data_IF_436716104878
#
_entry.id   IF_436716104878
#
_cell.length_a   1.000
_cell.length_b   1.000
_cell.length_c   1.000
_cell.angle_alpha   90.00
_cell.angle_beta   90.00
_cell.angle_gamma   90.00
#
_symmetry.space_group_name_H-M   'P 1'
#
loop_
_entity.id
_entity.type
_entity.pdbx_description
1 polymer ?
#
# COMPACT_ATOMS: atom_id res chain seq x y z
N UNK A 1 -87.41 41.48 -51.83
CA UNK A 1 -86.85 40.51 -51.95
C UNK A 1 -86.54 39.75 -53.13
N UNK A 2 -84.86 39.76 -53.28
CA UNK A 2 -84.22 39.41 -54.05
C UNK A 2 -82.86 39.43 -54.04
N UNK A 3 -81.65 38.74 -53.50
CA UNK A 3 -80.91 39.14 -53.33
C UNK A 3 -80.03 38.65 -54.73
N UNK A 4 -78.82 39.96 -55.04
CA UNK A 4 -77.90 39.70 -55.80
C UNK A 4 -76.61 39.39 -55.34
N UNK A 5 -76.06 38.82 -55.44
CA UNK A 5 -74.60 38.69 -55.00
C UNK A 5 -73.63 40.00 -55.28
N UNK A 6 -72.53 39.70 -54.33
CA UNK A 6 -71.10 39.92 -54.44
C UNK A 6 -69.81 39.42 -53.85
N UNK A 7 -68.81 38.73 -53.88
CA UNK A 7 -67.71 38.94 -54.46
C UNK A 7 -66.96 39.35 -53.34
N UNK A 8 -66.45 38.39 -52.70
CA UNK A 8 -64.81 38.08 -52.64
C UNK A 8 -63.87 38.60 -51.56
N UNK A 9 -62.87 38.20 -51.78
CA UNK A 9 -61.41 38.26 -51.55
C UNK A 9 -60.87 37.13 -50.44
N UNK A 10 -59.23 36.63 -51.11
CA UNK A 10 -59.05 35.77 -50.46
C UNK A 10 -58.25 36.29 -49.39
N UNK A 11 -57.55 35.08 -48.47
CA UNK A 11 -56.62 35.35 -47.48
C UNK A 11 -55.79 34.34 -47.25
N UNK A 12 -54.49 34.22 -47.80
CA UNK A 12 -53.79 32.97 -48.27
C UNK A 12 -53.40 32.85 -46.06
N UNK A 13 -53.49 31.31 -45.72
CA UNK A 13 -52.92 31.36 -44.64
C UNK A 13 -51.84 30.39 -45.10
N UNK A 14 -50.51 31.28 -44.78
CA UNK A 14 -49.31 29.95 -44.79
C UNK A 14 -49.15 29.00 -43.46
N UNK A 15 -49.57 27.65 -43.70
CA UNK A 15 -48.93 26.71 -42.76
C UNK A 15 -47.69 26.61 -42.22
N UNK A 16 -47.10 27.05 -41.03
CA UNK A 16 -46.28 26.77 -40.73
C UNK A 16 -45.71 25.57 -40.23
N UNK A 17 -45.13 24.75 -40.99
CA UNK A 17 -45.05 23.23 -41.08
C UNK A 17 -43.28 23.49 -39.93
N UNK A 18 -43.34 23.33 -38.71
CA UNK A 18 -42.40 22.81 -38.00
C UNK A 18 -41.82 21.66 -38.44
N UNK A 19 -40.67 21.62 -38.87
CA UNK A 19 -39.67 21.02 -39.22
C UNK A 19 -39.18 20.33 -38.09
N UNK A 20 -38.57 19.45 -37.90
CA UNK A 20 -37.00 19.36 -36.88
C UNK A 20 -36.07 19.76 -37.11
N UNK A 21 -35.44 20.58 -35.84
CA UNK A 21 -34.28 20.96 -35.76
C UNK A 21 -33.30 19.36 -35.68
N UNK A 22 -32.57 19.61 -36.72
CA UNK A 22 -31.61 18.33 -36.39
C UNK A 22 -30.56 19.38 -35.55
N UNK A 23 -30.31 18.60 -34.31
CA UNK A 23 -29.61 18.75 -33.58
C UNK A 23 -28.32 18.40 -34.13
N UNK A 24 -27.26 19.03 -35.08
CA UNK A 24 -26.00 18.38 -35.45
C UNK A 24 -25.58 18.61 -34.05
N UNK A 25 -25.60 17.56 -32.95
CA UNK A 25 -24.28 17.57 -31.68
C UNK A 25 -23.22 18.16 -32.42
N UNK A 26 -22.45 18.94 -32.03
CA UNK A 26 -20.78 19.42 -32.29
C UNK A 26 -19.98 18.26 -31.39
N UNK A 27 -19.62 17.23 -32.29
CA UNK A 27 -18.49 16.10 -31.56
C UNK A 27 -17.54 16.88 -30.93
N UNK A 28 -17.56 17.75 -29.83
CA UNK A 28 -15.99 18.29 -29.50
C UNK A 28 -15.00 16.87 -29.50
N UNK A 29 -13.59 17.17 -30.08
CA UNK A 29 -12.98 16.17 -30.16
C UNK A 29 -12.90 15.54 -28.49
N UNK A 30 -13.12 14.27 -28.33
CA UNK A 30 -12.46 13.81 -27.12
C UNK A 30 -11.02 14.29 -26.24
N UNK A 31 -11.19 14.67 -25.32
CA UNK A 31 -9.60 14.95 -24.98
C UNK A 31 -9.47 13.83 -24.00
N UNK A 32 -9.22 13.06 -25.21
CA UNK A 32 -8.71 11.87 -24.38
C UNK A 32 -7.34 11.77 -23.37
N UNK A 33 -7.51 12.29 -22.12
CA UNK A 33 -5.96 12.49 -21.30
C UNK A 33 -5.16 11.59 -22.13
N UNK A 34 -4.19 12.37 -23.00
CA UNK A 34 -2.78 11.62 -23.63
C UNK A 34 -2.37 11.12 -22.02
N UNK A 35 -2.48 9.53 -21.41
CA UNK A 35 -2.04 8.84 -20.50
C UNK A 35 -0.01 9.49 -20.67
N UNK A 36 0.37 10.52 -19.61
CA UNK A 36 1.13 10.95 -19.38
C UNK A 36 2.10 9.74 -18.93
N UNK A 37 2.95 9.41 -19.53
CA UNK A 37 3.99 8.24 -18.97
C UNK A 37 4.01 8.24 -17.73
N UNK A 38 3.55 7.46 -16.90
CA UNK A 38 3.55 7.67 -15.11
C UNK A 38 5.42 8.05 -15.13
N UNK A 39 5.56 9.50 -14.79
CA UNK A 39 6.88 9.50 -14.68
C UNK A 39 7.35 8.47 -13.31
N UNK A 40 8.18 7.46 -13.84
CA UNK A 40 8.95 6.76 -12.85
C UNK A 40 10.03 7.62 -11.99
N UNK A 41 9.12 8.18 -11.22
CA UNK A 41 9.85 8.89 -10.00
C UNK A 41 10.86 8.12 -9.30
N UNK A 42 12.00 8.26 -9.39
CA UNK A 42 13.05 7.04 -9.75
C UNK A 42 12.92 6.42 -7.87
N UNK A 43 12.41 5.07 -7.72
CA UNK A 43 12.37 4.28 -6.87
C UNK A 43 13.79 4.14 -6.61
N UNK A 44 13.91 4.12 -5.06
CA UNK A 44 15.18 3.67 -4.91
C UNK A 44 14.68 2.26 -4.29
N UNK A 45 15.57 1.76 -5.41
CA UNK A 45 15.91 -0.40 -4.79
C UNK A 45 16.92 -0.11 -4.03
N UNK A 46 18.11 0.49 -3.42
CA UNK A 46 18.90 0.50 -2.77
C UNK A 46 18.51 0.21 -1.19
N UNK A 47 17.16 0.34 -1.06
CA UNK A 47 16.66 0.17 0.23
C UNK A 47 16.49 -1.38 0.71
N UNK A 48 17.64 -1.94 1.70
CA UNK A 48 17.41 -3.69 2.23
C UNK A 48 16.17 -3.93 2.32
N UNK A 49 16.06 -5.08 1.65
CA UNK A 49 15.14 -5.73 1.71
C UNK A 49 15.60 -7.55 1.38
N UNK A 50 14.83 -8.65 1.73
CA UNK A 50 15.19 -9.73 1.51
C UNK A 50 14.97 -10.49 0.15
N UNK A 51 15.30 -11.68 -0.32
CA UNK A 51 14.96 -11.85 -1.74
C UNK A 51 13.17 -12.41 -1.49
N UNK A 52 12.76 -12.87 -0.51
CA UNK A 52 11.55 -13.49 -0.44
C UNK A 52 10.85 -12.50 -0.52
N UNK A 53 11.03 -11.20 0.28
CA UNK A 53 9.88 -10.12 0.07
C UNK A 53 10.11 -9.53 -0.99
N UNK A 54 10.88 -8.98 -1.47
CA UNK A 54 10.91 -8.45 -2.65
C UNK A 54 10.82 -9.03 -3.73
N UNK A 55 10.47 -10.39 -4.03
CA UNK A 55 9.96 -11.21 -5.10
C UNK A 55 8.45 -11.33 -4.38
N UNK A 56 7.94 -11.87 -3.52
CA UNK A 56 6.82 -11.80 -2.64
C UNK A 56 5.93 -10.47 -3.80
N UNK A 57 6.61 -9.62 -3.17
CA UNK A 57 5.72 -7.96 -3.29
C UNK A 57 6.01 -7.78 -4.96
N UNK A 58 6.79 -7.81 -5.83
CA UNK A 58 6.42 -8.28 -7.18
C UNK A 58 5.63 -8.62 -7.95
N UNK A 59 5.44 -10.43 -7.47
CA UNK A 59 4.70 -10.81 -8.08
C UNK A 59 2.89 -10.44 -7.53
N UNK A 60 2.97 -10.28 -6.22
CA UNK A 60 1.81 -10.21 -6.23
C UNK A 60 0.78 -8.86 -6.40
N UNK A 61 1.92 -7.81 -6.29
CA UNK A 61 1.34 -6.65 -6.91
C UNK A 61 1.29 -6.69 -8.26
N UNK A 62 2.20 -7.21 -9.37
CA UNK A 62 2.18 -7.68 -10.86
C UNK A 62 0.94 -8.48 -11.21
N UNK A 63 0.57 -9.40 -10.46
CA UNK A 63 -0.31 -10.27 -10.55
C UNK A 63 -1.92 -9.93 -10.25
N UNK A 64 -1.63 -9.26 -9.48
CA UNK A 64 -3.00 -8.48 -8.63
C UNK A 64 -3.50 -9.73 -7.85
N UNK A 65 -2.97 -10.50 -7.19
CA UNK A 65 -3.16 -11.34 -6.41
C UNK A 65 -2.54 -11.78 -5.24
N UNK A 66 -3.20 -12.46 -4.31
CA UNK A 66 -2.47 -12.51 -2.74
C UNK A 66 -1.91 -13.67 -3.44
N UNK A 67 -1.12 -14.30 -3.18
CA UNK A 67 -0.74 -15.80 -2.71
C UNK A 67 -0.91 -16.25 -1.58
N UNK A 68 -1.63 -17.65 -2.14
CA UNK A 68 -2.16 -19.10 -0.71
C UNK A 68 -0.59 -18.99 -0.20
N UNK A 69 -0.28 -19.17 1.42
CA UNK A 69 0.38 -19.47 2.10
C UNK A 69 0.55 -20.86 2.15
N UNK A 70 1.19 -21.87 1.70
CA UNK A 70 1.70 -23.60 1.48
C UNK A 70 1.93 -23.69 3.72
N UNK A 71 1.29 -24.42 3.98
CA UNK A 71 1.27 -24.74 5.32
C UNK A 71 2.60 -25.68 5.34
N UNK A 72 3.52 -25.63 6.34
CA UNK A 72 4.88 -26.37 6.68
C UNK A 72 5.90 -25.80 5.39
N UNK A 73 5.89 -24.66 4.73
CA UNK A 73 6.61 -24.40 3.89
C UNK A 73 7.13 -22.69 4.22
N UNK A 74 7.63 -22.42 3.55
CA UNK A 74 8.32 -20.96 3.92
C UNK A 74 7.36 -20.37 3.47
N UNK A 75 7.28 -18.94 4.02
CA UNK A 75 5.58 -17.96 3.85
C UNK A 75 5.92 -17.81 1.84
N UNK A 76 7.05 -17.71 1.86
CA UNK A 76 7.27 -17.12 0.31
C UNK A 76 7.05 -17.90 -0.83
N UNK A 77 7.20 -19.26 -0.39
CA UNK A 77 7.02 -20.64 -1.63
C UNK A 77 6.14 -20.32 -2.71
N UNK A 78 5.07 -19.72 -2.44
CA UNK A 78 4.50 -19.82 -3.96
C UNK A 78 4.66 -18.37 -4.54
N UNK A 79 5.23 -17.21 -4.01
CA UNK A 79 6.00 -16.32 -4.21
C UNK A 79 6.96 -16.71 -5.47
N UNK A 80 8.02 -17.40 -4.88
CA UNK A 80 9.20 -18.02 -5.19
C UNK A 80 8.62 -19.06 -6.34
N UNK A 81 7.95 -19.85 -6.66
CA UNK A 81 7.39 -21.05 -7.24
C UNK A 81 6.75 -20.25 -8.58
N UNK A 82 5.54 -19.19 -8.28
CA UNK A 82 5.56 -18.35 -9.38
C UNK A 82 6.33 -17.48 -9.84
N UNK A 83 7.55 -16.84 -9.82
CA UNK A 83 8.39 -16.17 -10.29
C UNK A 83 9.41 -17.14 -10.90
N UNK A 84 9.31 -18.80 -10.97
CA UNK A 84 9.69 -19.31 -11.87
C UNK A 84 8.93 -19.54 -12.99
N UNK A 85 7.79 -19.89 -12.43
CA UNK A 85 7.01 -20.11 -13.42
C UNK A 85 7.03 -19.07 -14.96
N UNK A 86 7.07 -17.34 -14.39
CA UNK A 86 7.32 -16.34 -14.96
C UNK A 86 8.52 -15.82 -15.51
N UNK A 87 9.66 -17.15 -15.10
CA UNK A 87 11.06 -16.94 -15.94
C UNK A 87 11.45 -15.83 -15.39
N UNK A 88 11.03 -15.41 -13.69
CA UNK A 88 12.03 -14.31 -13.40
C UNK A 88 13.45 -14.85 -12.50
N UNK A 89 13.04 -15.99 -12.12
CA UNK A 89 14.36 -16.38 -11.44
C UNK A 89 14.02 -17.79 -11.86
N UNK A 90 15.55 -18.79 -11.19
CA UNK A 90 16.03 -20.01 -11.61
C UNK A 90 16.15 -20.60 -10.15
N UNK A 91 15.01 -21.84 -9.32
CA UNK A 91 15.26 -21.73 -7.93
C UNK A 91 16.29 -22.64 -7.83
N UNK A 92 17.31 -23.33 -8.63
CA UNK A 92 17.82 -23.97 -8.47
C UNK A 92 19.28 -23.12 -8.08
N UNK A 93 18.81 -21.98 -8.20
CA UNK A 93 19.90 -20.59 -7.94
C UNK A 93 19.37 -19.83 -7.01
N UNK A 94 18.18 -20.40 -6.49
CA UNK A 94 18.01 -19.51 -5.27
C UNK A 94 17.42 -20.89 -3.99
N UNK A 95 18.56 -21.42 -3.16
CA UNK A 95 17.99 -22.08 -2.09
C UNK A 95 17.93 -21.31 -0.79
N UNK A 96 16.97 -22.06 -0.43
CA UNK A 96 15.75 -21.44 0.76
C UNK A 96 16.85 -20.51 1.71
N UNK A 97 17.65 -21.08 2.38
CA UNK A 97 18.82 -20.72 2.88
C UNK A 97 19.09 -19.21 2.68
N UNK A 98 18.93 -18.80 1.37
CA UNK A 98 19.20 -17.20 1.06
C UNK A 98 18.03 -16.07 0.53
N UNK A 99 16.95 -17.27 1.10
CA UNK A 99 15.49 -16.12 0.79
C UNK A 99 15.06 -15.34 1.92
N UNK A 100 15.57 -15.30 2.93
CA UNK A 100 15.61 -13.82 4.03
C UNK A 100 16.48 -13.48 4.23
N UNK A 101 18.36 -13.57 3.13
CA UNK A 101 18.98 -13.07 2.68
C UNK A 101 19.27 -11.22 1.90
N UNK A 102 19.16 -10.58 2.25
CA UNK A 102 18.93 -8.89 1.22
C UNK A 102 19.73 -9.41 0.34
N UNK A 103 18.43 -9.06 -1.13
CA UNK A 103 18.86 -8.91 -2.12
C UNK A 103 19.48 -8.02 -2.73
N UNK A 104 20.83 -8.46 -3.26
CA UNK A 104 21.48 -7.43 -4.20
C UNK A 104 20.69 -6.55 -5.17
N UNK A 105 21.35 -4.79 -4.91
CA UNK A 105 20.61 -4.55 -6.58
C UNK A 105 20.67 -5.25 -7.36
N UNK A 106 21.60 -5.17 -8.06
CA UNK A 106 21.63 -6.20 -9.26
C UNK A 106 20.77 -7.31 -9.49
N UNK A 107 20.54 -7.89 -8.75
CA UNK A 107 19.81 -9.09 -8.67
C UNK A 107 17.91 -8.49 -8.65
N UNK A 108 18.11 -7.03 -7.89
CA UNK A 108 16.91 -6.52 -7.88
C UNK A 108 16.39 -5.85 -9.67
N UNK A 109 17.10 -5.59 -10.10
CA UNK A 109 17.61 -5.13 -11.58
C UNK A 109 17.48 -5.87 -13.05
N UNK A 110 17.96 -6.58 -12.31
CA UNK A 110 17.72 -7.62 -13.30
C UNK A 110 16.10 -8.52 -13.11
N UNK A 111 15.66 -8.75 -11.94
CA UNK A 111 14.20 -9.70 -11.88
C UNK A 111 13.56 -8.30 -12.84
N UNK A 112 13.95 -6.73 -12.49
CA UNK A 112 12.55 -6.25 -12.51
C UNK A 112 12.53 -5.97 -14.23
N UNK A 113 13.96 -5.90 -14.71
CA UNK A 113 13.71 -5.88 -16.67
C UNK A 113 13.37 -7.28 -16.60
N UNK A 114 13.74 -8.46 -16.34
CA UNK A 114 12.59 -9.46 -17.39
C UNK A 114 11.23 -9.48 -16.87
N UNK A 115 10.69 -8.77 -15.87
CA UNK A 115 9.14 -8.55 -15.37
C UNK A 115 8.92 -7.46 -16.38
N UNK A 116 9.44 -6.56 -16.88
CA UNK A 116 8.92 -5.31 -17.87
C UNK A 116 8.61 -5.80 -19.50
N UNK A 117 9.49 -7.11 -19.42
CA UNK A 117 9.42 -7.99 -20.53
C UNK A 117 8.04 -8.81 -20.60
N UNK A 118 8.03 -9.44 -19.40
CA UNK A 118 6.36 -10.73 -18.94
C UNK A 118 5.34 -9.86 -18.79
N UNK A 119 4.51 -10.21 -20.36
CA UNK A 119 2.90 -10.30 -20.44
C UNK A 119 2.02 -10.31 -18.93
N UNK A 120 2.15 -11.27 -17.97
CA UNK A 120 1.26 -11.36 -17.07
C UNK A 120 1.88 -10.49 -15.96
N UNK A 121 2.83 -9.38 -16.25
CA UNK A 121 3.20 -8.91 -15.05
C UNK A 121 2.54 -7.06 -15.09
N UNK A 122 1.98 -6.77 -13.95
CA UNK A 122 1.29 -5.15 -14.35
C UNK A 122 2.20 -4.34 -13.87
N UNK A 123 3.74 -3.77 -14.54
CA UNK A 123 4.40 -2.75 -14.17
C UNK A 123 4.07 -1.45 -13.15
N UNK A 124 3.27 -1.28 -13.90
CA UNK A 124 2.45 0.05 -13.17
C UNK A 124 2.17 -0.20 -11.70
N UNK A 125 1.17 -1.61 -11.73
CA UNK A 125 1.43 -1.80 -10.01
C UNK A 125 2.54 -2.22 -9.02
N UNK A 126 3.40 -2.98 -9.87
CA UNK A 126 4.61 -3.58 -9.38
C UNK A 126 5.39 -2.08 -8.88
N UNK A 127 5.65 -0.90 -9.16
CA UNK A 127 6.31 0.33 -9.45
C UNK A 127 5.57 0.73 -8.04
N UNK A 128 3.81 0.89 -8.15
CA UNK A 128 3.27 1.92 -7.49
C UNK A 128 3.54 1.14 -5.90
N UNK A 129 3.48 -0.03 -5.60
CA UNK A 129 3.55 -0.66 -4.53
C UNK A 129 5.19 -0.83 -3.71
N UNK A 130 5.89 -0.94 -4.69
CA UNK A 130 7.52 -0.90 -4.55
C UNK A 130 7.80 0.35 -3.79
N UNK A 131 6.90 1.33 -4.09
CA UNK A 131 7.20 3.05 -3.71
C UNK A 131 6.62 2.80 -2.51
N UNK A 132 5.73 2.16 -1.98
CA UNK A 132 4.78 1.99 -0.50
C UNK A 132 5.59 1.20 0.25
N UNK A 133 6.30 0.32 -0.33
CA UNK A 133 6.85 -0.73 0.76
C UNK A 133 7.93 -0.47 1.13
N UNK A 134 8.66 -0.08 0.11
CA UNK A 134 10.37 0.28 0.30
C UNK A 134 10.87 1.80 1.06
N UNK A 135 10.62 1.56 2.35
CA UNK A 135 10.58 3.01 3.38
C UNK A 135 12.21 2.94 3.40
N UNK A 136 12.63 4.53 3.09
CA UNK A 136 13.75 4.96 3.20
C UNK A 136 13.87 5.58 4.90
N UNK A 137 12.48 6.41 5.01
CA UNK A 137 13.09 7.39 5.98
C UNK A 137 11.37 6.91 7.05
N UNK A 138 11.71 7.59 8.24
CA UNK A 138 10.57 6.67 9.44
C UNK A 138 10.46 8.49 9.66
N UNK A 139 9.51 9.19 9.90
CA UNK A 139 8.93 11.07 10.01
C UNK A 139 7.70 10.58 10.98
N UNK A 140 8.24 11.79 12.22
CA UNK A 140 7.10 11.57 13.13
C UNK A 140 6.89 12.85 13.47
N UNK A 141 5.77 13.68 13.09
CA UNK A 141 5.47 15.09 13.41
C UNK A 141 6.89 16.39 13.08
N UNK A 142 6.90 15.91 11.35
CA UNK A 142 8.21 16.26 10.48
C UNK A 142 9.57 16.32 10.95
N UNK A 143 9.56 15.51 11.67
CA UNK A 143 11.01 15.08 12.18
C UNK A 143 11.24 13.54 12.04
N UNK A 144 12.60 13.60 11.45
CA UNK A 144 13.26 12.48 11.21
C UNK A 144 13.39 11.47 12.01
N UNK A 145 12.73 9.91 12.23
CA UNK A 145 13.32 9.26 13.26
C UNK A 145 14.25 8.76 12.97
N UNK A 146 15.80 8.61 13.74
CA UNK A 146 16.50 7.40 13.49
C UNK A 146 16.04 5.79 14.37
N UNK A 147 15.33 4.95 12.62
CA UNK A 147 15.04 3.65 13.36
C UNK A 147 16.60 2.76 13.62
N UNK A 148 16.82 1.79 14.48
CA UNK A 148 17.63 0.61 13.48
C UNK A 148 17.54 0.12 12.84
N UNK A 149 16.72 -0.65 12.50
CA UNK A 149 16.51 -1.06 10.87
C UNK A 149 14.80 -1.16 10.68
N UNK A 150 14.85 -0.97 9.14
CA UNK A 150 13.38 -1.26 8.40
C UNK A 150 13.25 -2.79 8.11
N UNK A 151 12.66 -3.72 8.42
CA UNK A 151 12.74 -4.70 8.55
C UNK A 151 11.30 -5.34 7.51
N UNK A 152 11.35 -6.28 6.44
CA UNK A 152 9.79 -6.87 5.90
C UNK A 152 9.77 -7.91 6.20
N UNK A 153 8.53 -8.40 6.23
CA UNK A 153 7.64 -9.75 6.71
C UNK A 153 6.17 -9.73 6.44
N UNK A 154 6.20 -10.64 5.49
CA UNK A 154 4.86 -11.33 4.94
C UNK A 154 4.46 -10.05 4.64
N UNK A 155 4.91 -9.29 3.45
CA UNK A 155 4.21 -7.98 2.95
C UNK A 155 3.99 -6.62 3.89
N UNK A 156 4.44 -7.00 5.08
CA UNK A 156 4.27 -5.71 6.22
C UNK A 156 5.95 -4.74 6.53
N UNK A 157 5.62 -3.70 6.50
CA UNK A 157 6.88 -3.04 6.94
C UNK A 157 6.82 -3.37 8.64
N UNK A 158 7.91 -3.50 9.07
CA UNK A 158 8.18 -3.93 10.41
C UNK A 158 9.04 -2.86 10.74
N UNK A 159 8.63 -2.17 11.98
CA UNK A 159 9.21 -1.05 12.44
C UNK A 159 10.02 -1.43 14.04
N UNK A 160 11.23 -1.11 14.41
CA UNK A 160 11.55 -1.07 15.56
C UNK A 160 10.75 -0.42 17.07
N UNK A 161 10.08 -1.75 17.68
CA UNK A 161 8.57 -0.99 18.63
C UNK A 161 9.37 0.33 19.44
N UNK A 162 10.84 -0.06 20.40
CA UNK A 162 10.62 0.97 20.95
C UNK A 162 11.54 2.16 20.25
N UNK A 163 11.77 2.52 19.56
CA UNK A 163 12.78 3.54 18.04
C UNK A 163 11.56 4.46 18.22
N UNK A 164 10.50 3.93 17.60
CA UNK A 164 9.06 4.68 17.25
C UNK A 164 8.44 5.19 18.36
N UNK A 165 8.42 4.23 19.38
CA UNK A 165 7.05 4.93 20.43
C UNK A 165 7.93 5.63 20.92
N UNK A 166 9.19 5.39 21.87
CA UNK A 166 10.36 6.71 22.47
C UNK A 166 9.97 8.15 21.52
N UNK A 167 10.40 7.88 20.27
CA UNK A 167 9.72 9.14 19.86
C UNK A 167 8.69 9.98 19.64
N UNK A 168 7.42 9.23 19.77
CA UNK A 168 6.03 9.31 19.81
C UNK A 168 5.76 10.09 21.36
N UNK A 169 6.69 9.69 22.63
CA UNK A 169 6.99 10.21 23.74
C UNK A 169 6.19 8.64 24.91
N UNK A 170 6.76 7.80 24.42
CA UNK A 170 6.04 6.65 25.30
C UNK A 170 7.57 5.67 26.23
N UNK A 171 7.63 5.65 27.21
CA UNK A 171 8.59 4.66 27.75
C UNK A 171 7.92 3.28 27.11
N UNK A 172 9.07 2.53 26.81
CA UNK A 172 8.97 1.22 26.45
C UNK A 172 9.97 0.25 27.57
N UNK A 173 8.98 -0.39 28.20
CA UNK A 173 9.38 -1.48 29.16
C UNK A 173 9.19 -3.17 28.87
N UNK A 174 10.41 -4.34 28.61
CA UNK A 174 10.34 -5.54 28.73
C UNK A 174 10.51 -6.19 29.68
N UNK A 175 9.42 -7.49 29.29
CA UNK A 175 9.15 -8.72 30.19
C UNK A 175 9.62 -9.32 29.45
N UNK A 176 10.69 -10.82 30.00
CA UNK A 176 11.45 -11.58 29.45
C UNK A 176 10.39 -12.63 29.73
N UNK A 177 9.89 -12.81 30.98
CA UNK A 177 8.55 -14.07 31.28
C UNK A 177 7.62 -14.20 30.47
N UNK A 178 7.49 -13.08 30.18
CA UNK A 178 6.33 -13.37 29.46
C UNK A 178 6.11 -12.79 27.77
N UNK A 179 7.45 -12.77 27.70
CA UNK A 179 8.00 -11.86 25.82
C UNK A 179 6.91 -10.82 25.43
N UNK A 180 6.64 -9.99 26.49
CA UNK A 180 6.02 -8.94 26.13
C UNK A 180 6.68 -7.16 26.38
N UNK A 181 6.89 -6.83 25.73
CA UNK A 181 6.83 -5.17 25.50
C UNK A 181 5.62 -4.22 26.12
N UNK A 182 5.94 -3.24 26.86
CA UNK A 182 5.05 -2.55 27.16
C UNK A 182 5.24 -0.99 27.25
N UNK A 183 4.80 0.18 26.71
CA UNK A 183 4.24 1.36 26.12
C UNK A 183 3.62 1.48 27.67
N UNK A 184 4.28 3.20 27.97
CA UNK A 184 3.32 4.26 28.61
C UNK A 184 3.92 5.48 28.13
N UNK A 185 2.77 6.23 28.15
CA UNK A 185 3.22 7.72 28.07
C UNK A 185 2.37 8.56 28.81
N UNK A 186 1.76 8.19 30.45
CA UNK A 186 1.50 8.51 31.23
C UNK A 186 -0.45 9.14 30.65
N UNK A 187 -0.75 8.26 29.51
CA UNK A 187 -1.60 8.65 29.08
C UNK A 187 -2.83 7.25 28.66
N UNK A 188 -1.74 7.12 27.92
CA UNK A 188 -2.32 5.19 27.50
C UNK A 188 -1.12 4.19 27.70
N UNK A 189 -1.81 3.49 28.01
CA UNK A 189 -0.50 2.00 28.35
C UNK A 189 -1.15 0.70 27.60
N UNK A 190 0.12 0.39 26.54
CA UNK A 190 -0.14 -0.84 25.46
C UNK A 190 0.41 -1.72 25.71
N UNK A 191 0.27 -2.99 25.60
CA UNK A 191 1.23 -4.23 25.66
C UNK A 191 1.20 -5.02 24.23
N UNK A 192 2.24 -5.50 24.11
CA UNK A 192 2.72 -5.91 22.59
C UNK A 192 3.45 -7.65 23.06
N UNK A 193 3.20 -8.67 22.55
CA UNK A 193 3.26 -9.70 22.83
C UNK A 193 3.74 -10.99 21.65
N UNK A 194 5.04 -10.82 22.29
CA UNK A 194 5.73 -11.66 20.61
C UNK A 194 4.75 -13.18 20.27
N UNK A 195 4.39 -13.32 18.90
CA UNK A 195 3.68 -13.73 18.41
C UNK A 195 2.28 -13.86 18.41
N UNK A 196 1.75 -12.60 19.25
CA UNK A 196 0.52 -12.71 19.22
C UNK A 196 -0.09 -11.20 18.14
N UNK A 197 -1.02 -11.64 16.93
CA UNK A 197 -1.26 -10.47 15.87
C UNK A 197 -2.65 -9.82 16.84
N UNK A 198 -2.45 -9.13 17.85
CA UNK A 198 -3.69 -8.87 18.68
C UNK A 198 -3.29 -7.39 19.27
N UNK A 199 -3.94 -6.15 19.14
CA UNK A 199 -3.02 -4.75 19.96
C UNK A 199 -4.39 -4.13 20.34
N UNK A 200 -3.90 -3.74 21.32
CA UNK A 200 -4.95 -3.10 22.20
C UNK A 200 -4.31 -1.74 22.82
N UNK A 201 -4.76 -0.57 23.51
CA UNK A 201 -4.11 0.21 24.24
C UNK A 201 -5.38 0.58 25.29
N UNK A 202 -5.03 0.86 26.61
CA UNK A 202 -5.74 1.10 27.82
C UNK A 202 -5.55 2.76 28.22
N UNK A 203 -6.23 3.56 28.58
CA UNK A 203 -6.28 4.75 29.27
C UNK A 203 -5.49 4.60 30.45
N UNK A 204 -4.69 5.00 30.93
CA UNK A 204 -4.07 4.99 32.21
C UNK A 204 -4.83 6.07 33.19
N UNK A 205 -5.65 6.76 32.98
CA UNK A 205 -6.58 8.38 33.73
C UNK A 205 -7.62 7.84 33.64
N UNK A 206 -8.55 7.04 33.17
CA UNK A 206 -9.71 6.33 33.34
C UNK A 206 -10.33 4.75 33.04
N UNK A 207 -11.11 4.12 33.37
CA UNK A 207 -11.50 2.66 33.07
C UNK A 207 -12.29 2.77 31.65
N UNK A 208 -11.05 1.71 30.66
CA UNK A 208 -11.32 1.93 29.39
C UNK A 208 -10.21 1.25 28.66
N UNK A 209 -10.40 0.93 27.78
CA UNK A 209 -9.92 -0.12 26.56
C UNK A 209 -10.02 -0.04 25.05
N UNK A 210 -9.24 0.28 24.26
CA UNK A 210 -9.79 0.36 22.88
C UNK A 210 -10.62 -0.90 22.36
N UNK A 211 -11.42 -1.56 21.42
CA UNK A 211 -11.49 -2.79 20.77
C UNK A 211 -10.18 -3.08 20.49
N UNK A 212 -9.72 -4.24 20.44
CA UNK A 212 -8.43 -4.84 19.88
C UNK A 212 -8.46 -5.36 18.27
N UNK A 213 -7.90 -5.01 17.29
CA UNK A 213 -7.50 -5.11 16.61
C UNK A 213 -6.21 -5.97 16.10
N UNK A 214 -5.97 -6.75 14.74
CA UNK A 214 -5.08 -7.57 13.88
C UNK A 214 -4.89 -6.61 12.52
N UNK A 215 -3.47 -6.68 12.46
CA UNK A 215 -3.26 -6.36 11.45
C UNK A 215 -2.64 -7.32 9.93
N UNK A 216 -2.90 -8.76 10.67
CA UNK A 216 -2.43 -10.32 9.42
C UNK A 216 -0.71 -10.58 10.36
N UNK A 217 -0.13 -9.73 10.99
CA UNK A 217 1.39 -10.04 11.22
C UNK A 217 1.61 -9.79 12.72
N UNK A 218 2.06 -10.93 13.42
CA UNK A 218 2.02 -11.11 15.09
C UNK A 218 3.97 -9.91 15.32
N UNK A 219 4.07 -9.27 16.30
CA UNK A 219 5.45 -8.74 16.59
C UNK A 219 6.58 -9.78 16.61
N UNK A 220 7.67 -9.76 16.18
CA UNK A 220 8.45 -10.59 15.91
C UNK A 220 9.89 -9.61 16.73
N UNK A 221 11.04 -10.92 17.34
CA UNK A 221 12.05 -9.79 18.35
C UNK A 221 12.90 -10.66 16.94
N UNK A 222 13.94 -9.50 16.50
CA UNK A 222 14.95 -9.76 15.79
C UNK A 222 15.97 -9.16 15.93
N UNK A 223 17.30 -9.83 16.11
CA UNK A 223 18.35 -8.82 16.85
C UNK A 223 18.24 -8.36 17.92
N UNK A 224 17.74 -8.77 18.82
CA UNK A 224 17.68 -7.86 20.19
C UNK A 224 16.71 -6.76 20.64
N UNK A 225 15.90 -6.82 19.55
CA UNK A 225 14.72 -5.70 18.90
C UNK A 225 13.45 -6.32 19.32
N UNK A 226 12.43 -5.53 19.66
CA UNK A 226 10.78 -5.98 19.21
C UNK A 226 10.54 -4.93 17.82
N UNK A 227 10.28 -5.88 16.86
CA UNK A 227 9.66 -5.15 15.55
C UNK A 227 7.94 -5.55 15.52
N UNK A 228 7.75 -4.52 15.58
CA UNK A 228 5.52 -4.54 14.60
C UNK A 228 5.74 -4.06 13.25
N UNK A 229 4.62 -4.58 12.43
CA UNK A 229 3.91 -3.50 11.88
C UNK A 229 3.76 -2.42 11.85
N UNK A 230 4.23 -1.19 10.83
CA UNK A 230 3.63 -0.06 11.43
C UNK A 230 2.58 0.82 11.64
N UNK A 231 1.61 -0.52 11.54
CA UNK A 231 -0.37 -0.28 11.11
C UNK A 231 -0.77 -0.50 12.99
N UNK A 232 0.29 -1.15 13.66
CA UNK A 232 0.27 -1.10 15.20
C UNK A 232 0.33 0.59 15.63
N UNK A 233 0.78 1.13 15.63
CA UNK A 233 1.16 2.78 15.38
C UNK A 233 0.02 3.87 15.36
N UNK A 234 -0.57 2.92 14.47
CA UNK A 234 -2.31 3.72 14.26
C UNK A 234 -3.24 4.01 15.41
N UNK A 235 -3.16 3.60 16.85
CA UNK A 235 -3.81 3.89 17.84
C UNK A 235 -3.19 5.11 18.05
N UNK A 236 -2.31 5.54 17.90
CA UNK A 236 -1.19 6.88 18.71
C UNK A 236 -1.18 8.28 17.17
N UNK A 237 -1.18 7.52 16.25
CA UNK A 237 -0.87 8.37 15.09
C UNK A 237 -1.60 8.38 13.77
N UNK A 238 -2.18 9.01 12.85
CA UNK A 238 -2.48 9.17 11.61
C UNK A 238 -1.00 8.76 10.83
N UNK A 239 -0.87 8.40 9.39
CA UNK A 239 0.08 7.77 8.95
C UNK A 239 -0.42 7.57 7.48
N UNK A 240 1.05 7.98 6.58
CA UNK A 240 1.02 8.64 5.23
C UNK A 240 2.00 7.43 4.86
N UNK A 241 1.69 7.30 3.64
CA UNK A 241 3.63 6.60 3.08
C UNK A 241 3.34 7.71 1.42
N UNK A 242 4.67 8.52 1.18
CA UNK A 242 4.69 9.04 0.08
C UNK A 242 6.12 9.51 -0.12
N UNK A 243 6.77 8.79 -1.49
CA UNK A 243 7.73 9.13 -1.94
C UNK A 243 9.01 8.06 -0.81
N UNK A 244 8.62 7.06 -0.59
CA UNK A 244 9.14 6.10 0.48
C UNK A 244 9.31 6.59 1.42
N UNK A 245 8.93 7.37 2.01
CA UNK A 245 8.46 7.91 3.28
C UNK A 245 7.57 7.88 3.89
N UNK A 246 7.68 6.79 5.24
CA UNK A 246 6.68 6.68 6.10
C UNK A 246 6.43 7.98 7.30
N UNK A 247 5.73 8.81 7.10
CA UNK A 247 5.37 9.92 7.83
C UNK A 247 4.10 9.85 8.97
N UNK A 248 4.42 9.75 10.13
CA UNK A 248 2.99 9.60 11.09
C UNK A 248 2.92 10.93 11.48
N UNK A 249 1.58 11.33 12.33
CA UNK A 249 0.77 12.88 12.89
C UNK A 249 0.64 12.14 13.86
N UNK A 250 0.29 12.42 15.17
CA UNK A 250 0.47 12.26 16.38
C UNK A 250 -0.87 12.52 16.11
N UNK A 251 -1.41 12.05 17.28
CA UNK A 251 -3.08 12.30 17.15
C UNK A 251 -3.39 13.67 18.61
N UNK A 252 -3.67 14.33 18.69
CA UNK A 252 -3.81 15.30 20.26
C UNK A 252 -4.90 14.84 20.95
#
# INVERSE_FOLDING_TARGET
>A
MKKKSLLAVLTICIGALAMPVWAAEIIQPINVPVSQPVSTDLINIEVPISRAEFITILIEAGTGRELPLIMDTHYAMSAMQKAQELGLIDLTQYPMEIWLEDMPIEEKVEILDKAKKNNGINMEQVYKILKEKLIEQVIIDEKVVEVKSIEYYRGKVMLPLRDVAEAMGFEVTWDADTYTATLNNDEIKSKVQIGTDLYNYYSVKAIGMSAPFSVGVAPKFIEGSVYVPYEYFSMFADWVVMDQKLVFTLKK
#
